data_IF_207063285795
#
_entry.id   IF_207063285795
#
_cell.length_a   1.000
_cell.length_b   1.000
_cell.length_c   1.000
_cell.angle_alpha   90.00
_cell.angle_beta   90.00
_cell.angle_gamma   90.00
#
_symmetry.space_group_name_H-M   'P 1'
#
loop_
_entity.id
_entity.type
_entity.pdbx_description
1 polymer ?
#
# COMPACT_ATOMS: atom_id res chain seq x y z
N UNK A 1 28.98 30.52 -12.21
CA UNK A 1 27.50 30.97 -11.54
C UNK A 1 26.89 29.39 -12.17
N UNK A 2 26.76 28.70 -11.45
CA UNK A 2 26.03 27.17 -11.34
C UNK A 2 24.48 26.94 -10.98
N UNK A 3 23.81 27.54 -11.40
CA UNK A 3 22.39 27.16 -10.94
C UNK A 3 21.82 25.70 -10.45
N UNK A 4 21.74 26.29 -9.16
CA UNK A 4 20.70 25.22 -8.20
C UNK A 4 20.29 24.25 -9.27
N UNK A 5 19.64 22.94 -8.86
CA UNK A 5 18.54 22.30 -9.54
C UNK A 5 17.36 23.07 -8.85
N UNK A 6 16.42 23.26 -9.29
CA UNK A 6 15.18 23.85 -9.09
C UNK A 6 14.73 22.37 -8.03
N UNK A 7 14.20 22.42 -6.90
CA UNK A 7 13.36 21.71 -6.62
C UNK A 7 12.51 21.13 -7.24
N UNK A 8 12.27 19.80 -8.03
CA UNK A 8 11.45 19.43 -9.02
C UNK A 8 10.24 19.05 -8.02
N UNK A 9 9.31 20.41 -7.67
CA UNK A 9 7.89 19.86 -7.23
C UNK A 9 7.37 18.73 -7.95
N UNK A 10 7.43 17.84 -6.67
CA UNK A 10 6.93 16.34 -6.70
C UNK A 10 5.31 16.51 -7.00
N UNK A 11 5.18 16.85 -8.24
CA UNK A 11 3.68 16.51 -8.59
C UNK A 11 2.96 15.52 -7.83
N UNK A 12 1.61 16.29 -7.20
CA UNK A 12 0.84 15.38 -6.22
C UNK A 12 0.37 13.95 -6.85
N UNK A 13 0.66 14.20 -7.85
CA UNK A 13 -0.44 12.96 -8.87
C UNK A 13 0.46 11.23 -8.33
N UNK A 14 1.70 11.12 -8.17
CA UNK A 14 2.57 9.84 -7.72
C UNK A 14 2.11 9.58 -6.23
N UNK A 15 1.88 10.63 -5.11
CA UNK A 15 2.09 10.60 -3.89
C UNK A 15 0.23 10.06 -3.64
N UNK A 16 -0.53 10.67 -4.44
CA UNK A 16 -1.90 10.27 -4.42
C UNK A 16 -2.02 8.61 -4.70
N UNK A 17 -1.33 8.41 -6.12
CA UNK A 17 -1.44 6.94 -6.43
C UNK A 17 -1.33 5.61 -5.48
N UNK A 18 0.27 6.18 -4.83
CA UNK A 18 0.64 5.64 -3.90
C UNK A 18 0.10 5.47 -2.54
N UNK A 19 -0.60 6.52 -2.00
CA UNK A 19 -0.94 6.14 -0.87
C UNK A 19 -2.94 5.94 -0.89
N UNK A 20 -3.44 6.32 -2.06
CA UNK A 20 -4.78 6.74 -2.36
C UNK A 20 -5.10 5.02 -2.78
N UNK A 21 -4.44 4.34 -3.96
CA UNK A 21 -5.09 3.43 -4.46
C UNK A 21 -4.85 1.77 -3.29
N UNK A 22 -3.68 1.54 -2.75
CA UNK A 22 -3.80 0.96 -1.48
C UNK A 22 -5.10 1.29 -0.34
N UNK A 23 -5.22 2.50 -0.05
CA UNK A 23 -6.63 2.84 0.32
C UNK A 23 -7.60 2.08 0.13
N UNK A 24 -7.84 2.56 -0.97
CA UNK A 24 -8.79 2.01 -1.43
C UNK A 24 -9.15 0.60 -2.02
N UNK A 25 -7.96 -0.10 -2.36
CA UNK A 25 -8.14 -1.60 -1.96
C UNK A 25 -8.75 -2.13 -0.90
N UNK A 26 -8.31 -1.73 0.10
CA UNK A 26 -8.25 -2.35 1.59
C UNK A 26 -9.56 -2.06 1.94
N UNK A 27 -10.01 -0.78 1.55
CA UNK A 27 -11.49 -0.25 1.63
C UNK A 27 -12.50 -1.60 0.94
N UNK A 28 -12.01 -1.49 -0.04
CA UNK A 28 -12.46 -2.81 -1.33
C UNK A 28 -12.60 -3.78 -0.63
N UNK A 29 -11.47 -4.49 0.00
CA UNK A 29 -11.73 -5.82 0.58
C UNK A 29 -12.00 -5.63 2.14
N UNK A 30 -11.92 -5.10 2.85
CA UNK A 30 -13.24 -4.81 3.84
C UNK A 30 -14.58 -4.54 3.48
N UNK A 31 -14.81 -4.35 2.50
CA UNK A 31 -16.20 -4.08 2.21
C UNK A 31 -16.90 -5.55 1.57
N UNK A 32 -15.93 -6.26 1.19
CA UNK A 32 -16.47 -7.75 0.57
C UNK A 32 -16.62 -8.55 1.21
N UNK A 33 -15.31 -9.03 2.59
CA UNK A 33 -15.05 -9.46 3.18
C UNK A 33 -16.46 -9.83 4.63
N UNK A 34 -17.14 -8.81 4.70
CA UNK A 34 -18.05 -9.12 5.23
C UNK A 34 -19.09 -9.69 4.51
N UNK A 35 -19.28 -9.99 3.19
CA UNK A 35 -20.03 -10.79 2.63
C UNK A 35 -21.62 -9.95 1.97
N UNK A 36 -22.18 -8.81 3.15
CA UNK A 36 -23.08 -8.53 2.60
C UNK A 36 -22.88 -6.91 1.81
N UNK A 37 -22.08 -6.93 1.45
CA UNK A 37 -21.62 -5.25 0.51
C UNK A 37 -22.07 -4.19 1.64
N UNK A 38 -22.25 -3.79 2.44
CA UNK A 38 -22.36 -3.00 3.52
C UNK A 38 -20.76 -2.26 4.18
N UNK A 39 -21.01 -1.30 4.75
CA UNK A 39 -20.81 -0.52 5.62
C UNK A 39 -20.28 -0.45 7.69
N UNK A 40 -21.23 -1.85 7.71
CA UNK A 40 -21.37 -2.38 9.22
C UNK A 40 -20.26 -2.85 9.86
N UNK A 41 -18.82 -3.25 9.09
CA UNK A 41 -17.73 -3.19 9.09
C UNK A 41 -16.92 -2.17 9.93
N UNK A 42 -17.28 -0.48 9.93
CA UNK A 42 -17.10 0.42 10.44
C UNK A 42 -17.23 0.56 11.69
N UNK A 43 -18.60 0.06 12.06
CA UNK A 43 -19.13 0.01 13.87
C UNK A 43 -18.35 -0.42 14.81
N UNK A 44 -17.22 -1.72 14.32
CA UNK A 44 -16.53 -2.62 15.44
C UNK A 44 -15.17 -1.16 15.25
N UNK A 45 -14.52 -1.21 16.55
CA UNK A 45 -13.20 0.11 16.55
C UNK A 45 -12.00 -1.40 16.10
N UNK A 46 -12.07 -2.67 16.08
CA UNK A 46 -11.00 -3.35 16.20
C UNK A 46 -11.12 -3.70 14.70
N UNK A 47 -11.97 -3.40 13.87
CA UNK A 47 -12.10 -3.71 11.96
C UNK A 47 -11.18 -2.47 11.73
N UNK A 48 -11.06 -1.27 12.24
CA UNK A 48 -10.27 -0.41 11.49
C UNK A 48 -8.81 -0.14 11.94
N UNK A 49 -8.66 -1.13 13.63
CA UNK A 49 -7.33 -1.54 13.56
C UNK A 49 -6.57 -2.66 12.18
N UNK A 50 -7.52 -3.40 11.82
CA UNK A 50 -6.88 -4.53 10.94
C UNK A 50 -6.85 -3.93 9.33
N UNK A 51 -8.03 -2.84 9.17
CA UNK A 51 -7.75 -2.38 7.81
C UNK A 51 -6.77 -1.28 7.81
N UNK A 52 -6.60 -0.62 9.16
CA UNK A 52 -4.62 0.27 9.54
C UNK A 52 -3.58 -0.73 8.67
N UNK A 53 -3.51 -1.84 9.81
CA UNK A 53 -2.33 -2.93 9.23
C UNK A 53 -2.44 -3.65 8.05
N UNK A 54 -3.79 -3.88 7.28
CA UNK A 54 -3.51 -4.02 6.12
C UNK A 54 -3.04 -2.86 5.48
N UNK A 55 -3.58 -1.65 5.24
CA UNK A 55 -2.81 -0.39 4.53
C UNK A 55 -1.62 -0.17 4.72
N UNK A 56 -1.25 -0.36 5.79
CA UNK A 56 0.60 -0.37 6.04
C UNK A 56 1.06 -1.31 5.86
N UNK A 57 0.74 -2.03 5.67
CA UNK A 57 1.68 -3.46 4.94
C UNK A 57 1.89 -2.96 3.28
N UNK A 58 0.75 -2.81 2.57
CA UNK A 58 0.34 -2.55 1.24
C UNK A 58 1.30 -1.18 0.77
N UNK A 59 1.37 0.12 1.77
CA UNK A 59 2.44 0.73 1.39
C UNK A 59 3.96 0.42 1.28
N UNK A 60 3.94 -0.41 3.15
CA UNK A 60 5.08 -1.01 3.22
C UNK A 60 5.67 -1.60 1.93
N UNK A 61 5.36 -2.90 1.06
CA UNK A 61 5.22 -3.46 0.26
C UNK A 61 5.69 -2.55 -1.19
N UNK A 62 5.05 -1.25 -1.76
CA UNK A 62 5.13 -0.68 -2.28
C UNK A 62 6.67 0.05 -2.21
N UNK A 63 7.06 0.38 -0.97
CA UNK A 63 8.78 1.26 -0.36
C UNK A 63 9.56 0.48 -0.85
N UNK A 64 9.14 -0.89 -0.52
CA UNK A 64 10.50 -2.04 -0.98
C UNK A 64 10.66 -2.23 -2.34
N UNK A 65 9.14 -2.46 -3.06
CA UNK A 65 9.64 -2.56 -4.48
C UNK A 65 10.17 -0.91 -5.31
N UNK A 66 9.58 0.24 -4.54
CA UNK A 66 10.31 1.43 -5.01
C UNK A 66 12.22 1.60 -4.67
N UNK A 67 11.97 0.48 -3.78
CA UNK A 67 13.33 0.49 -3.17
C UNK A 67 14.57 -0.08 -4.25
N UNK A 68 13.86 -1.47 -5.29
CA UNK A 68 14.78 -1.89 -6.70
C UNK A 68 14.53 -1.51 -7.59
N UNK A 69 13.41 -0.14 -7.93
CA UNK A 69 12.99 0.42 -9.17
C UNK A 69 13.77 0.85 -9.58
N UNK A 70 14.62 0.97 -11.01
CA UNK A 70 15.48 1.91 -11.22
C UNK A 70 15.84 3.17 -11.43
N UNK A 71 16.40 4.31 -11.11
CA UNK A 71 15.94 5.41 -11.41
C UNK A 71 15.86 6.49 -12.36
N UNK A 72 16.67 5.33 -13.51
CA UNK A 72 16.09 5.99 -15.09
C UNK A 72 15.67 5.59 -15.70
N UNK A 73 13.86 4.78 -15.22
CA UNK A 73 12.73 4.42 -15.72
C UNK A 73 12.12 5.56 -15.87
N UNK A 74 11.03 5.87 -16.43
CA UNK A 74 10.34 7.17 -16.83
C UNK A 74 8.95 7.02 -15.59
N UNK A 75 8.77 7.60 -14.91
CA UNK A 75 7.74 8.62 -14.01
C UNK A 75 6.57 7.17 -14.09
N UNK A 76 5.62 7.09 -15.17
CA UNK A 76 4.63 6.22 -15.78
C UNK A 76 4.84 4.60 -15.29
N UNK A 77 6.32 4.20 -15.67
CA UNK A 77 6.37 3.07 -15.45
C UNK A 77 6.91 2.89 -14.28
N UNK A 78 7.26 3.79 -13.82
CA UNK A 78 7.76 3.53 -12.04
C UNK A 78 6.69 3.28 -11.16
N UNK A 79 5.43 4.04 -11.49
CA UNK A 79 4.06 4.69 -10.78
C UNK A 79 3.44 2.91 -11.21
N UNK A 80 2.87 2.42 -12.36
CA UNK A 80 2.48 0.93 -12.33
C UNK A 80 3.38 -0.20 -11.77
N UNK A 81 4.67 -0.26 -11.64
CA UNK A 81 5.47 -1.31 -11.19
C UNK A 81 5.37 -0.95 -9.60
N UNK A 82 5.96 0.17 -9.57
CA UNK A 82 5.62 0.00 -7.68
C UNK A 82 4.35 -0.24 -7.17
N UNK A 83 3.26 0.66 -7.85
CA UNK A 83 1.89 0.24 -7.13
C UNK A 83 1.48 -1.62 -7.25
N UNK A 84 1.79 -1.89 -8.52
CA UNK A 84 1.28 -3.24 -8.99
C UNK A 84 2.07 -4.04 -7.99
N UNK A 85 3.67 -4.45 -8.46
CA UNK A 85 4.35 -5.25 -6.96
C UNK A 85 4.14 -4.68 -5.90
N UNK A 86 3.99 -3.78 -5.52
CA UNK A 86 4.00 -3.12 -4.07
C UNK A 86 2.86 -3.75 -3.58
N UNK A 87 1.76 -3.51 -4.03
CA UNK A 87 0.38 -4.29 -3.31
C UNK A 87 0.53 -5.62 -3.03
N UNK A 88 0.98 -6.44 -3.90
CA UNK A 88 1.33 -7.89 -4.57
C UNK A 88 2.20 -8.33 -3.12
N UNK A 89 3.41 -7.43 -3.00
CA UNK A 89 3.89 -8.08 -1.94
C UNK A 89 3.95 -7.64 -0.72
N UNK A 90 3.41 -6.45 -0.50
CA UNK A 90 2.34 -5.96 1.21
C UNK A 90 1.56 -6.60 1.34
N UNK A 91 0.49 -7.51 0.88
CA UNK A 91 0.01 -8.66 0.50
C UNK A 91 0.48 -10.07 1.07
N UNK A 92 1.74 -10.38 0.82
CA UNK A 92 2.48 -11.36 1.37
C UNK A 92 3.24 -11.15 2.60
N UNK A 93 3.45 -9.98 2.33
CA UNK A 93 3.90 -9.20 4.10
C UNK A 93 2.83 -9.55 4.86
N UNK A 94 1.12 -9.25 4.39
CA UNK A 94 0.57 -9.49 5.54
C UNK A 94 0.32 -11.11 5.68
N UNK A 95 0.46 -11.97 5.07
CA UNK A 95 0.16 -13.15 5.09
C UNK A 95 1.44 -13.87 6.01
N UNK A 96 2.19 -13.32 5.62
CA UNK A 96 3.34 -14.02 6.17
C UNK A 96 3.22 -13.84 7.87
N UNK A 97 3.45 -12.14 8.11
CA UNK A 97 3.10 -11.71 9.72
C UNK A 97 1.97 -12.54 10.32
N UNK A 98 1.01 -12.66 9.43
CA UNK A 98 -0.11 -13.87 10.12
C UNK A 98 -0.01 -15.12 10.17
N UNK A 99 0.74 -15.52 9.39
CA UNK A 99 1.04 -16.65 9.34
C UNK A 99 2.23 -17.46 10.50
N UNK A 100 2.84 -16.05 10.71
CA UNK A 100 4.09 -16.15 11.86
C UNK A 100 3.78 -16.11 13.09
N UNK A 101 2.49 -15.03 13.12
CA UNK A 101 1.54 -14.37 14.70
C UNK A 101 1.14 -16.05 15.22
N UNK A 102 0.48 -16.68 14.13
CA UNK A 102 -0.43 -17.64 14.67
C UNK A 102 0.47 -18.97 14.58
N UNK A 103 1.39 -18.76 14.01
CA UNK A 103 2.58 -20.49 14.03
C UNK A 103 3.32 -20.20 15.48
N UNK A 104 3.22 -19.13 16.04
CA UNK A 104 4.11 -18.67 17.50
C UNK A 104 3.09 -19.14 18.66
N UNK A 105 1.81 -18.67 18.07
CA UNK A 105 0.41 -19.06 19.32
C UNK A 105 0.17 -20.37 20.20
N UNK A 106 0.83 -21.64 18.92
CA UNK A 106 0.54 -22.98 18.75
C UNK A 106 1.92 -23.29 19.67
#
# INVERSE_FOLDING_TARGET
MTTLPSAHSFSGRPAIMLLGLPLLLVFFMAFIDEGFYDFRWMRDPGNWIVVGLYWMAMILGELLIALLVPRSWSLHRKVWVITGLGMVSGLLLMVGFLAFVTGFIR
#
